data_IF_006116867740
#
_entry.id   IF_006116867740
#
_cell.length_a   1.000
_cell.length_b   1.000
_cell.length_c   1.000
_cell.angle_alpha   90.00
_cell.angle_beta   90.00
_cell.angle_gamma   90.00
#
_symmetry.space_group_name_H-M   'P 1'
#
loop_
_entity.id
_entity.type
_entity.pdbx_description
1 polymer ?
#
# COMPACT_ATOMS: atom_id res chain seq x y z
N UNK A 1 -10.63 4.63 -14.36
CA UNK A 1 -10.39 3.33 -13.23
C UNK A 1 -9.00 2.70 -13.56
N UNK A 2 -8.19 2.53 -14.70
CA UNK A 2 -6.88 2.35 -14.72
C UNK A 2 -5.84 3.42 -14.21
N UNK A 3 -6.10 4.69 -14.42
CA UNK A 3 -5.59 5.55 -13.67
C UNK A 3 -4.76 5.60 -11.85
N UNK A 4 -6.24 6.25 -11.71
CA UNK A 4 -6.42 5.98 -10.11
C UNK A 4 -5.49 4.85 -9.42
N UNK A 5 -5.75 3.84 -10.04
CA UNK A 5 -4.88 2.19 -9.47
C UNK A 5 -3.29 2.72 -10.27
N UNK A 6 -2.81 3.09 -11.11
CA UNK A 6 -1.69 3.47 -11.13
C UNK A 6 -0.95 4.54 -10.39
N UNK A 7 -2.08 5.79 -9.79
CA UNK A 7 -2.04 6.92 -8.95
C UNK A 7 -1.12 5.93 -7.75
N UNK A 8 -2.32 5.33 -6.83
CA UNK A 8 -2.47 4.48 -5.87
C UNK A 8 -0.97 3.84 -5.96
N UNK A 9 -0.61 3.02 -6.57
CA UNK A 9 0.57 2.17 -6.92
C UNK A 9 1.77 2.49 -6.88
N UNK A 10 1.80 4.16 -7.60
CA UNK A 10 2.81 5.02 -7.35
C UNK A 10 3.07 5.49 -6.28
N UNK A 11 2.21 5.90 -5.59
CA UNK A 11 2.33 6.73 -4.30
C UNK A 11 2.79 5.79 -3.20
N UNK A 12 2.08 4.67 -3.26
CA UNK A 12 2.76 3.61 -2.37
C UNK A 12 4.27 3.52 -2.08
N UNK A 13 4.36 3.16 -3.64
CA UNK A 13 5.90 3.15 -3.91
C UNK A 13 6.72 4.28 -3.53
N UNK A 14 6.05 5.46 -3.83
CA UNK A 14 7.22 6.87 -3.65
C UNK A 14 7.33 7.27 -2.09
N UNK A 15 6.33 6.71 -1.20
CA UNK A 15 6.10 6.84 0.08
C UNK A 15 7.33 5.74 0.63
N UNK A 16 6.83 4.22 0.59
CA UNK A 16 8.21 3.64 0.94
C UNK A 16 9.46 3.77 0.17
N UNK A 17 9.80 4.23 -1.03
CA UNK A 17 11.30 4.90 -1.69
C UNK A 17 11.45 6.04 -0.43
N UNK A 18 10.70 7.11 -0.20
CA UNK A 18 11.33 8.51 0.17
C UNK A 18 11.72 7.87 2.06
N UNK A 19 11.06 7.01 2.52
CA UNK A 19 11.07 6.36 4.08
C UNK A 19 12.37 5.60 4.07
N UNK A 20 12.69 4.91 2.84
CA UNK A 20 14.39 4.18 2.77
C UNK A 20 15.47 5.51 2.99
N UNK A 21 15.11 6.44 2.10
CA UNK A 21 15.89 7.24 1.80
C UNK A 21 16.22 8.37 2.81
N UNK A 22 14.91 8.78 3.72
CA UNK A 22 15.04 10.01 4.71
C UNK A 22 15.89 9.39 5.85
N UNK A 23 16.86 9.58 6.80
CA UNK A 23 17.69 9.87 7.28
C UNK A 23 17.79 10.77 8.80
N UNK A 24 16.10 10.72 8.71
CA UNK A 24 15.53 11.85 9.86
C UNK A 24 15.33 10.93 11.35
N UNK A 25 15.50 11.61 12.59
CA UNK A 25 15.26 11.26 13.68
C UNK A 25 14.08 10.50 13.83
N UNK A 26 14.50 9.07 15.54
CA UNK A 26 13.79 8.14 15.25
C UNK A 26 12.00 8.57 15.56
N UNK A 27 11.78 9.48 16.24
CA UNK A 27 10.56 10.01 16.75
C UNK A 27 9.62 10.19 15.13
N UNK A 28 10.62 11.33 14.67
CA UNK A 28 10.05 11.81 13.28
C UNK A 28 9.78 10.69 12.38
N UNK A 29 10.63 9.44 11.77
CA UNK A 29 10.31 8.20 11.31
C UNK A 29 9.14 7.65 11.62
N UNK A 30 9.26 7.12 13.05
CA UNK A 30 7.87 7.08 13.58
C UNK A 30 6.40 7.43 13.24
N UNK A 31 6.36 8.71 13.37
CA UNK A 31 5.28 9.62 13.17
C UNK A 31 5.11 9.01 11.70
N UNK A 32 5.62 9.46 10.52
CA UNK A 32 5.76 9.13 9.21
C UNK A 32 5.74 7.89 8.71
N UNK A 33 6.16 6.67 9.15
CA UNK A 33 5.81 5.43 9.02
C UNK A 33 3.94 5.44 9.41
N UNK A 34 3.90 5.94 10.84
CA UNK A 34 2.28 6.09 11.05
C UNK A 34 1.34 6.72 9.90
N UNK A 35 1.89 8.06 9.75
CA UNK A 35 0.79 8.27 8.31
C UNK A 35 0.83 7.78 7.60
N UNK A 36 1.77 7.22 6.61
CA UNK A 36 1.83 6.33 5.26
C UNK A 36 1.06 5.19 5.50
N UNK A 37 0.97 4.50 6.72
CA UNK A 37 0.69 3.65 7.06
C UNK A 37 -1.30 3.64 6.84
N UNK A 38 -1.24 4.81 7.37
CA UNK A 38 -3.00 5.39 7.71
C UNK A 38 -3.45 5.52 6.13
N UNK A 39 -2.58 6.17 5.39
CA UNK A 39 -2.68 6.59 3.72
C UNK A 39 -2.43 5.55 2.75
N UNK A 40 -1.70 4.40 3.17
CA UNK A 40 -1.47 3.36 2.31
C UNK A 40 -3.23 2.59 2.94
N UNK A 41 -3.52 2.34 3.87
CA UNK A 41 -5.11 1.99 4.31
C UNK A 41 -6.16 2.53 3.84
N UNK A 42 -5.71 3.83 3.59
CA UNK A 42 -7.26 4.51 2.80
C UNK A 42 -7.38 4.18 1.25
N UNK A 43 -6.05 4.34 0.79
CA UNK A 43 -6.06 4.04 -0.60
C UNK A 43 -6.02 2.60 -1.22
N UNK A 44 -5.79 1.35 -0.06
CA UNK A 44 -5.80 0.58 -0.42
C UNK A 44 -7.58 0.14 -0.45
N UNK A 45 -8.27 0.36 0.55
CA UNK A 45 -9.56 0.19 0.74
C UNK A 45 -10.00 0.84 -0.51
N UNK A 46 -9.94 2.14 -1.09
CA UNK A 46 -10.43 2.61 -2.69
C UNK A 46 -10.25 2.21 -3.65
N UNK A 47 -8.73 1.51 -3.80
CA UNK A 47 -8.57 0.87 -4.91
C UNK A 47 -9.28 -0.47 -4.83
N UNK A 48 -9.13 -1.46 -3.97
CA UNK A 48 -10.03 -2.44 -3.47
C UNK A 48 -11.51 -2.75 -4.08
N UNK A 49 -12.62 -1.48 -3.54
CA UNK A 49 -13.58 -0.73 -3.87
C UNK A 49 -13.75 -1.03 -5.36
N UNK A 50 -13.18 -0.16 -5.98
CA UNK A 50 -12.75 0.42 -7.44
C UNK A 50 -12.86 -1.23 -8.16
N UNK A 51 -12.12 -2.13 -7.65
CA UNK A 51 -11.77 -3.63 -8.41
C UNK A 51 -13.01 -4.46 -8.20
N UNK A 52 -13.39 -4.43 -7.06
CA UNK A 52 -14.32 -5.42 -6.75
C UNK A 52 -15.73 -4.11 -7.19
N UNK A 53 -16.33 -3.70 -7.84
CA UNK A 53 -16.83 -2.79 -8.29
C UNK A 53 -16.50 -3.55 -9.68
N UNK A 54 -15.53 -3.44 -10.65
CA UNK A 54 -15.10 -3.44 -11.63
C UNK A 54 -15.32 -5.20 -12.13
N UNK A 55 -14.90 -5.72 -11.17
CA UNK A 55 -15.48 -7.35 -10.85
C UNK A 55 -16.86 -7.56 -10.91
N UNK A 56 -18.06 -7.17 -10.64
CA UNK A 56 -19.47 -6.98 -10.89
C UNK A 56 -20.16 -6.88 -11.94
N UNK A 57 -19.04 -5.87 -12.79
CA UNK A 57 -19.49 -5.34 -13.97
C UNK A 57 -18.95 -6.13 -14.87
N UNK A 58 -18.11 -6.65 -15.04
CA UNK A 58 -17.12 -7.65 -15.97
C UNK A 58 -18.29 -8.74 -16.33
N UNK A 59 -18.42 -8.57 -17.55
CA UNK A 59 -19.58 -9.54 -18.56
C UNK A 59 -18.53 -11.04 -18.84
N UNK A 60 -17.45 -10.48 -19.57
CA UNK A 60 -16.34 -11.49 -19.91
C UNK A 60 -15.57 -12.14 -18.83
N UNK A 61 -15.76 -13.67 -18.92
CA UNK A 61 -14.96 -14.61 -18.65
C UNK A 61 -13.18 -14.04 -18.17
N UNK A 62 -12.51 -13.94 -19.33
CA UNK A 62 -11.16 -13.22 -19.38
C UNK A 62 -11.06 -12.17 -18.69
N UNK A 63 -12.26 -11.26 -18.96
CA UNK A 63 -11.83 -10.06 -17.92
C UNK A 63 -11.77 -10.01 -16.60
N UNK A 64 -12.77 -11.07 -16.05
CA UNK A 64 -12.79 -11.23 -14.68
C UNK A 64 -11.67 -12.40 -13.98
N UNK A 65 -11.25 -12.77 -14.96
CA UNK A 65 -9.38 -13.38 -14.55
C UNK A 65 -8.33 -12.41 -14.35
N UNK A 66 -8.32 -11.34 -15.50
CA UNK A 66 -7.63 -9.94 -15.62
C UNK A 66 -7.92 -9.08 -14.52
N UNK A 67 -8.87 -8.86 -14.09
CA UNK A 67 -9.36 -8.01 -12.51
C UNK A 67 -8.93 -8.61 -11.32
N UNK A 68 -9.27 -10.02 -11.05
CA UNK A 68 -8.89 -11.24 -10.37
C UNK A 68 -6.95 -11.22 -9.55
N UNK A 69 -6.60 -11.03 -11.12
CA UNK A 69 -5.11 -10.92 -11.07
C UNK A 69 -4.79 -9.77 -10.46
N UNK A 70 -5.60 -8.59 -11.14
CA UNK A 70 -4.78 -7.39 -10.26
C UNK A 70 -5.00 -7.14 -8.80
N UNK A 71 -6.64 -7.95 -8.37
CA UNK A 71 -7.25 -7.76 -7.22
C UNK A 71 -6.09 -8.60 -6.24
N UNK A 72 -5.39 -9.71 -6.71
CA UNK A 72 -4.16 -10.28 -5.18
C UNK A 72 -2.88 -9.84 -5.99
N UNK A 73 -2.59 -9.02 -6.68
CA UNK A 73 -1.61 -8.23 -6.84
C UNK A 73 -1.67 -6.84 -5.59
N UNK A 74 -2.93 -6.61 -5.82
CA UNK A 74 -3.11 -5.17 -5.15
C UNK A 74 -3.03 -5.47 -3.47
N UNK A 75 -3.70 -6.90 -3.19
CA UNK A 75 -3.23 -7.48 -1.70
C UNK A 75 -2.03 -8.25 -1.25
N UNK A 76 -1.35 -8.20 -2.19
CA UNK A 76 0.06 -8.63 -2.29
C UNK A 76 1.12 -7.20 -1.28
N UNK A 77 1.06 -6.46 -2.53
CA UNK A 77 1.36 -5.20 -2.21
C UNK A 77 0.96 -4.81 -1.19
N UNK A 78 -0.12 -4.12 -0.92
CA UNK A 78 -0.66 -3.72 0.18
C UNK A 78 0.04 -4.40 1.53
N UNK A 79 0.22 -5.82 2.20
CA UNK A 79 0.96 -6.78 2.80
C UNK A 79 1.81 -6.21 2.80
N UNK A 80 2.52 -6.13 2.07
CA UNK A 80 4.20 -5.96 1.72
C UNK A 80 4.47 -4.03 2.04
N UNK A 81 3.67 -3.23 1.84
CA UNK A 81 3.56 -2.31 1.99
C UNK A 81 3.42 -1.99 4.07
N UNK A 82 2.42 -2.51 4.12
CA UNK A 82 1.75 -2.86 5.78
C UNK A 82 2.70 -3.08 6.73
N UNK A 83 3.61 -4.61 6.14
CA UNK A 83 4.79 -5.09 6.73
C UNK A 83 5.86 -4.07 6.98
N UNK A 84 6.66 -3.53 6.29
CA UNK A 84 7.47 -2.74 5.57
C UNK A 84 7.34 -1.57 6.47
N UNK A 85 6.20 -0.66 7.03
CA UNK A 85 5.73 0.62 7.30
C UNK A 85 5.42 0.09 9.05
N UNK A 86 4.95 -0.98 9.12
CA UNK A 86 4.72 -1.74 10.86
C UNK A 86 5.96 -2.02 11.42
N UNK A 87 7.30 -2.64 10.29
CA UNK A 87 8.68 -3.26 11.07
C UNK A 87 9.28 -1.30 11.10
N UNK A 88 9.67 -0.19 10.19
CA UNK A 88 9.78 0.79 10.38
C UNK A 88 9.33 1.09 11.88
N UNK A 89 8.07 1.07 11.89
CA UNK A 89 7.29 2.30 13.21
C UNK A 89 7.90 1.18 14.17
N UNK A 90 7.41 -0.01 14.12
CA UNK A 90 8.20 -0.60 15.84
C UNK A 90 9.78 -0.74 16.03
N UNK A 91 10.84 -0.33 14.94
CA UNK A 91 11.69 -0.58 14.98
C UNK A 91 12.45 1.21 14.90
N UNK A 92 11.81 2.01 15.18
CA UNK A 92 12.20 3.38 15.46
C UNK A 92 11.66 3.49 17.11
N UNK A 93 10.22 2.70 17.50
CA UNK A 93 9.67 2.75 19.00
C UNK A 93 11.01 1.97 20.06
N UNK A 94 11.32 0.92 19.17
CA UNK A 94 12.06 0.07 20.08
C UNK A 94 13.08 -0.61 19.46
N UNK A 95 13.95 0.69 19.57
CA UNK A 95 15.37 -0.03 18.82
C UNK A 95 16.69 -0.54 19.27
N UNK A 96 16.06 -1.17 20.37
CA UNK A 96 17.31 -2.07 20.90
C UNK A 96 16.36 -3.62 21.01
N UNK A 97 15.09 -3.94 20.34
CA UNK A 97 15.20 -5.10 20.01
C UNK A 97 15.49 -5.45 18.82
N UNK A 98 16.18 -7.00 18.72
CA UNK A 98 17.06 -7.02 17.42
C UNK A 98 15.78 -7.21 16.50
#
# INVERSE_FOLDING_TARGET
MKWSLYAVLYLIGVLTLGLLLMGFEQTVSAALDLVFLIIAIVLFRLALQDVSAALDIASEDRERWELRAIQIILVATFIIAASVLTYGFLRSLFPFIP
#
